data_IF_080299884413
#
_entry.id   IF_080299884413
#
_cell.length_a   1.000
_cell.length_b   1.000
_cell.length_c   1.000
_cell.angle_alpha   90.00
_cell.angle_beta   90.00
_cell.angle_gamma   90.00
#
_symmetry.space_group_name_H-M   'P 1'
#
loop_
_entity.id
_entity.type
_entity.pdbx_description
1 polymer ?
#
# COMPACT_ATOMS: atom_id res chain seq x y z
N UNK A 1 17.80 12.51 0.29
CA UNK A 1 17.20 11.99 -1.66
C UNK A 1 16.29 11.11 -1.11
N UNK A 2 14.95 11.97 -0.69
CA UNK A 2 13.68 10.77 -0.47
C UNK A 2 13.30 10.18 -2.08
N UNK A 3 13.48 9.41 -2.54
CA UNK A 3 12.70 8.46 -3.60
C UNK A 3 11.40 8.30 -3.40
N UNK A 4 10.81 9.69 -4.02
CA UNK A 4 9.75 9.42 -4.02
C UNK A 4 8.27 8.25 -4.72
N UNK A 5 8.85 7.02 -4.71
CA UNK A 5 8.27 5.77 -5.42
C UNK A 5 6.82 5.56 -3.62
N UNK A 6 6.06 5.24 -5.31
CA UNK A 6 4.66 4.97 -4.35
C UNK A 6 4.44 3.57 -4.26
N UNK A 7 4.30 3.20 -2.89
CA UNK A 7 3.84 2.22 -1.97
C UNK A 7 3.53 0.89 -3.34
N UNK A 8 2.40 1.18 -3.67
CA UNK A 8 1.68 0.21 -4.56
C UNK A 8 3.01 -0.07 -5.97
N UNK A 9 4.25 0.56 -6.19
CA UNK A 9 5.30 0.00 -7.17
C UNK A 9 6.21 -0.61 -6.28
N UNK A 10 6.38 -0.27 -4.94
CA UNK A 10 6.80 -1.37 -3.79
C UNK A 10 6.01 -3.01 -3.90
N UNK A 11 5.08 -2.90 -3.89
CA UNK A 11 4.09 -3.99 -3.74
C UNK A 11 4.18 -4.76 -4.80
N UNK A 12 4.57 -4.52 -6.38
CA UNK A 12 4.28 -5.00 -7.85
C UNK A 12 6.01 -5.44 -7.74
N UNK A 13 6.92 -5.01 -7.18
CA UNK A 13 7.75 -5.10 -7.14
C UNK A 13 8.76 -6.20 -6.04
N UNK A 14 8.02 -6.64 -5.15
CA UNK A 14 8.48 -7.64 -4.13
C UNK A 14 9.49 -6.65 -3.42
N UNK A 15 9.69 -5.36 -3.22
CA UNK A 15 10.03 -4.44 -2.18
C UNK A 15 9.15 -3.24 -1.56
N UNK A 16 8.15 -3.76 -0.68
CA UNK A 16 7.24 -3.42 0.22
C UNK A 16 8.21 -2.64 1.42
N UNK A 17 9.53 -3.56 1.97
CA UNK A 17 10.33 -3.28 3.52
C UNK A 17 10.52 -1.84 2.97
N UNK A 18 10.97 -1.76 1.48
CA UNK A 18 11.45 -0.29 1.33
C UNK A 18 10.48 1.55 1.65
N UNK A 19 9.06 0.43 1.27
CA UNK A 19 7.67 1.90 2.03
C UNK A 19 8.07 2.23 3.75
N UNK A 20 8.90 1.49 4.71
CA UNK A 20 8.98 1.32 5.73
C UNK A 20 9.57 2.43 6.46
N UNK A 21 9.31 3.37 6.97
CA UNK A 21 9.66 4.87 7.82
C UNK A 21 10.80 4.30 8.44
N UNK A 22 12.18 4.69 7.63
CA UNK A 22 13.67 4.59 8.25
C UNK A 22 13.56 5.25 9.87
N UNK A 23 13.18 5.74 10.30
CA UNK A 23 13.01 6.15 11.42
C UNK A 23 12.55 5.78 12.65
N UNK A 24 11.91 4.31 12.29
CA UNK A 24 12.01 3.25 12.97
C UNK A 24 12.91 2.52 13.17
N UNK A 25 14.18 2.80 12.18
CA UNK A 25 15.21 2.01 12.80
C UNK A 25 15.90 0.20 13.08
N UNK A 26 15.07 -0.43 12.13
CA UNK A 26 14.89 -1.88 12.35
C UNK A 26 14.19 -2.24 13.14
N UNK A 27 13.47 -1.35 14.08
CA UNK A 27 12.68 -1.59 15.42
C UNK A 27 11.39 -2.15 15.05
N UNK A 28 10.95 -2.92 14.52
CA UNK A 28 9.90 -4.01 13.81
C UNK A 28 10.11 -5.08 13.14
N UNK A 29 9.29 -5.71 13.68
CA UNK A 29 9.39 -7.58 12.71
C UNK A 29 9.36 -6.68 11.21
N UNK A 30 9.69 -7.41 10.23
CA UNK A 30 9.66 -7.34 8.74
C UNK A 30 8.44 -7.70 8.31
N UNK A 31 7.78 -8.69 9.01
CA UNK A 31 6.64 -10.07 8.28
C UNK A 31 5.53 -8.85 8.95
N UNK A 32 5.71 -8.20 10.12
CA UNK A 32 4.43 -7.68 10.66
C UNK A 32 3.91 -6.21 9.68
N UNK A 33 5.10 -5.42 9.41
CA UNK A 33 5.40 -4.17 8.64
C UNK A 33 5.21 -4.67 7.47
N UNK A 34 5.28 -5.42 6.74
CA UNK A 34 4.46 -5.76 5.27
C UNK A 34 3.35 -6.26 4.97
N UNK A 35 3.24 -7.06 6.13
CA UNK A 35 1.58 -7.18 6.47
C UNK A 35 0.42 -6.36 6.34
N UNK A 36 1.00 -5.10 7.27
CA UNK A 36 0.40 -3.55 7.70
C UNK A 36 0.12 -2.91 6.29
N UNK A 37 1.74 -3.61 5.68
CA UNK A 37 1.23 -2.26 4.44
C UNK A 37 0.12 -3.20 3.30
N UNK A 38 0.19 -4.09 3.21
CA UNK A 38 -0.76 -4.68 2.55
C UNK A 38 -1.79 -4.73 2.45
N UNK A 39 -2.30 -4.48 4.26
CA UNK A 39 -3.74 -4.54 4.86
C UNK A 39 -4.02 -2.80 4.34
N UNK A 40 -2.70 -1.80 4.31
CA UNK A 40 -3.35 -0.56 3.90
C UNK A 40 -3.93 -0.19 2.19
N UNK A 41 -3.11 -1.19 1.77
CA UNK A 41 -3.02 -1.28 0.12
C UNK A 41 -4.58 -2.23 0.13
N UNK A 42 -5.15 -2.75 0.86
CA UNK A 42 -6.53 -3.58 0.70
C UNK A 42 -7.68 -2.23 1.11
N UNK A 43 -7.32 -1.61 2.15
CA UNK A 43 -7.74 -0.56 2.62
C UNK A 43 -8.58 0.62 2.18
N UNK A 44 -7.54 1.01 0.70
CA UNK A 44 -7.34 2.17 -0.27
C UNK A 44 -8.03 1.73 -1.53
N UNK A 45 -8.46 0.19 -1.93
CA UNK A 45 -9.26 -0.05 -3.10
C UNK A 45 -10.38 0.62 -3.62
N UNK A 46 -10.19 0.89 -4.49
CA UNK A 46 -11.33 1.91 -5.34
C UNK A 46 -13.07 1.12 -5.50
N UNK A 47 -12.56 -0.33 -5.32
CA UNK A 47 -14.43 -0.47 -4.82
C UNK A 47 -14.20 -1.15 -4.10
N UNK A 48 -15.46 -0.50 -3.20
CA UNK A 48 -15.72 -0.41 -1.83
C UNK A 48 -16.05 -1.77 -1.43
N UNK A 49 -16.42 -2.60 -2.20
CA UNK A 49 -16.84 -3.69 -1.83
C UNK A 49 -15.32 -4.87 -1.91
N UNK A 50 -14.53 -4.10 -2.12
CA UNK A 50 -12.95 -4.88 -2.00
C UNK A 50 -12.13 -4.07 -0.65
N UNK A 51 -13.06 -3.43 0.26
CA UNK A 51 -12.23 -2.85 1.33
C UNK A 51 -12.71 -3.97 2.15
N UNK A 52 -11.81 -4.54 2.87
CA UNK A 52 -12.24 -5.15 4.02
C UNK A 52 -12.88 -4.13 5.46
N UNK A 53 -13.66 -5.10 5.77
CA UNK A 53 -14.39 -4.32 7.35
C UNK A 53 -13.21 -3.92 8.95
N UNK A 54 -14.05 -3.31 9.27
CA UNK A 54 -12.70 -2.95 10.37
C UNK A 54 -12.54 -4.32 11.78
N UNK A 55 -13.91 -4.79 11.22
CA UNK A 55 -13.44 -6.29 12.15
C UNK A 55 -12.89 -7.33 11.42
N UNK A 56 -12.71 -7.18 10.31
CA UNK A 56 -11.55 -7.69 9.40
C UNK A 56 -9.92 -7.71 9.36
N UNK A 57 -10.37 -6.23 9.19
CA UNK A 57 -8.82 -5.40 9.67
C UNK A 57 -8.12 -5.80 10.82
N UNK A 58 -9.02 -5.93 11.82
CA UNK A 58 -8.57 -6.64 13.49
C UNK A 58 -8.53 -7.53 13.68
N UNK A 59 -9.06 -8.55 13.06
CA UNK A 59 -8.27 -9.49 12.91
C UNK A 59 -7.53 -10.38 12.13
N UNK A 60 -7.34 -9.87 11.23
CA UNK A 60 -6.27 -9.69 10.09
C UNK A 60 -4.73 -9.39 10.83
N UNK A 61 -4.58 -7.86 11.60
CA UNK A 61 -3.20 -7.69 12.97
C UNK A 61 -3.16 -8.51 14.15
N UNK A 62 -4.29 -8.90 14.35
CA UNK A 62 -4.37 -10.13 15.60
C UNK A 62 -3.40 -11.17 15.03
N UNK A 63 -4.19 -11.59 13.80
CA UNK A 63 -3.78 -13.30 13.86
C UNK A 63 -2.53 -13.22 12.37
N UNK A 64 -1.08 -13.44 13.12
CA UNK A 64 0.13 -13.95 12.17
C UNK A 64 -0.73 -14.71 10.62
N UNK A 65 -1.08 -15.67 11.11
CA UNK A 65 -1.05 -16.32 9.84
C UNK A 65 -2.74 -16.48 9.45
N UNK A 66 -2.78 -15.22 9.61
CA UNK A 66 -4.03 -15.09 8.29
C UNK A 66 -3.95 -14.90 7.08
N UNK A 67 -4.69 -15.49 6.12
CA UNK A 67 -4.51 -15.50 4.56
C UNK A 67 -5.58 -14.28 4.13
N UNK A 68 -5.35 -13.28 3.73
CA UNK A 68 -6.11 -12.09 2.84
C UNK A 68 -5.77 -12.22 1.60
N UNK A 69 -6.93 -11.63 0.78
CA UNK A 69 -6.77 -11.21 -0.81
C UNK A 69 -5.85 -10.84 -1.12
N UNK A 70 -4.67 -10.61 -1.87
CA UNK A 70 -3.69 -9.50 -3.05
C UNK A 70 -4.50 -8.31 -3.19
N UNK A 71 -4.23 -7.29 -3.06
CA UNK A 71 -4.12 -5.92 -3.18
C UNK A 71 -4.29 -5.71 -4.82
N UNK A 72 -5.33 -5.14 -4.96
CA UNK A 72 -5.55 -4.99 -6.66
C UNK A 72 -5.26 -3.51 -7.49
N UNK A 73 -5.02 -3.68 -8.71
CA UNK A 73 -4.34 -1.98 -9.12
C UNK A 73 -4.78 -0.86 -8.81
N UNK A 74 -4.56 0.58 -8.26
CA UNK A 74 -5.50 1.94 -7.95
C UNK A 74 -5.27 2.02 -9.24
N UNK A 75 -6.58 2.72 -9.55
CA UNK A 75 -6.92 3.24 -10.94
C UNK A 75 -6.25 4.31 -11.08
N UNK A 76 -5.91 5.38 -9.98
CA UNK A 76 -4.84 6.34 -10.16
C UNK A 76 -3.15 6.46 -10.82
N UNK A 77 -3.17 4.83 -10.67
CA UNK A 77 -1.87 4.80 -11.34
C UNK A 77 -2.07 4.24 -12.73
N UNK A 78 -2.91 4.70 -13.19
CA UNK A 78 -2.91 4.85 -14.94
C UNK A 78 -2.10 5.46 -15.51
N UNK A 79 -1.48 5.62 -16.39
CA UNK A 79 -0.29 6.13 -16.94
C UNK A 79 -1.01 7.35 -17.42
N UNK A 80 -2.10 7.80 -17.55
CA UNK A 80 -2.73 9.12 -18.05
C UNK A 80 -2.59 10.43 -16.52
N UNK A 81 -2.71 9.95 -15.50
CA UNK A 81 -2.42 10.80 -14.03
C UNK A 81 -1.24 11.96 -14.23
N UNK A 82 -0.34 11.52 -14.46
CA UNK A 82 1.22 11.99 -14.66
C UNK A 82 1.32 12.77 -16.01
N UNK A 83 0.29 13.29 -16.70
CA UNK A 83 0.03 14.19 -17.71
C UNK A 83 -1.15 15.52 -17.65
N UNK A 84 -1.37 14.97 -16.08
CA UNK A 84 -2.71 16.28 -15.79
C UNK A 84 -2.34 17.25 -14.81
N UNK A 85 -0.66 17.74 -15.42
CA UNK A 85 -0.14 18.85 -14.48
C UNK A 85 0.89 19.42 -15.55
N UNK A 86 0.68 19.86 -16.60
CA UNK A 86 0.89 20.94 -17.27
C UNK A 86 0.32 21.42 -18.70
N UNK A 87 -0.84 21.73 -18.93
CA UNK A 87 -1.73 22.83 -19.64
C UNK A 87 -2.76 23.60 -18.82
N UNK A 88 -2.87 24.77 -17.86
CA UNK A 88 -2.68 25.70 -18.53
C UNK A 88 -2.55 27.09 -17.90
N UNK A 89 -1.32 27.02 -18.53
CA UNK A 89 -0.93 28.92 -18.24
C UNK A 89 -1.56 29.24 -19.59
N UNK A 90 -2.83 30.45 -19.03
CA UNK A 90 -2.91 30.84 -19.87
C UNK A 90 -3.55 32.16 -18.89
#
# INVERSE_FOLDING_TARGET
MSNNTMVWEHFKADTLKSSVDPRLKGMFTEEEALKVLEIGLLCVQSSVELRPSMSEIVYMLKNNDCKFDSPRQPPFLSASVLMADEETRD
#
